data_IF_059776553965
#
_entry.id   IF_059776553965
#
_cell.length_a   1.000
_cell.length_b   1.000
_cell.length_c   1.000
_cell.angle_alpha   90.00
_cell.angle_beta   90.00
_cell.angle_gamma   90.00
#
_symmetry.space_group_name_H-M   'P 1'
#
loop_
_entity.id
_entity.type
_entity.pdbx_description
1 polymer ?
#
# COMPACT_ATOMS: atom_id res chain seq x y z
N UNK A 1 -5.46 24.02 -1.19
CA UNK A 1 -6.12 24.17 -2.44
C UNK A 1 -5.90 22.77 -2.96
N UNK A 2 -4.83 22.13 -3.64
CA UNK A 2 -4.61 20.65 -4.28
C UNK A 2 -4.68 19.19 -3.08
N UNK A 3 -3.99 19.51 -1.63
CA UNK A 3 -4.41 18.41 -1.48
C UNK A 3 -6.16 18.30 -0.67
N UNK A 4 -6.52 19.54 -0.77
CA UNK A 4 -8.58 19.53 -0.02
C UNK A 4 -9.00 18.87 -0.91
N UNK A 5 -8.84 19.50 -2.57
CA UNK A 5 -9.28 18.81 -3.55
C UNK A 5 -9.21 17.39 -3.80
N UNK A 6 -7.86 16.80 -3.61
CA UNK A 6 -8.06 15.72 -3.46
C UNK A 6 -8.15 14.81 -2.52
N UNK A 7 -8.64 15.40 -1.28
CA UNK A 7 -9.25 14.75 0.09
C UNK A 7 -10.95 14.33 -0.79
N UNK A 8 -11.57 15.43 -1.25
CA UNK A 8 -12.56 15.52 -1.41
C UNK A 8 -13.11 13.91 -3.23
N UNK A 9 -11.86 14.28 -3.91
CA UNK A 9 -12.01 13.22 -4.70
C UNK A 9 -12.07 11.76 -4.43
N UNK A 10 -11.41 11.42 -3.13
CA UNK A 10 -10.92 10.36 -2.70
C UNK A 10 -11.60 9.80 -1.50
N UNK A 11 -12.86 10.79 -0.98
CA UNK A 11 -13.63 10.30 0.24
C UNK A 11 -14.60 9.20 -0.71
N UNK A 12 -15.10 8.33 0.97
CA UNK A 12 -16.00 7.06 0.17
C UNK A 12 -16.94 7.31 -0.73
N UNK A 13 -17.25 6.50 -1.39
CA UNK A 13 -18.66 6.61 -2.08
C UNK A 13 -18.82 5.02 -2.26
N UNK A 14 -20.07 4.68 -1.60
CA UNK A 14 -20.29 3.40 -1.82
C UNK A 14 -19.95 2.60 -0.52
N UNK A 15 -20.39 1.09 -0.27
CA UNK A 15 -20.05 0.57 0.89
C UNK A 15 -18.36 0.10 0.65
N UNK A 16 -18.32 0.27 2.07
CA UNK A 16 -16.75 0.14 2.36
C UNK A 16 -16.55 -1.41 3.00
N UNK A 17 -16.14 -2.17 2.52
CA UNK A 17 -15.96 -3.75 3.08
C UNK A 17 -15.18 -3.74 4.64
N UNK A 18 -14.15 -2.84 4.66
CA UNK A 18 -13.14 -2.83 5.15
C UNK A 18 -12.22 -1.56 5.45
N UNK A 19 -12.12 -1.23 6.64
CA UNK A 19 -10.84 0.23 7.08
C UNK A 19 -9.56 -0.15 7.81
N UNK A 20 -9.11 0.39 7.27
CA UNK A 20 -7.25 0.45 7.25
C UNK A 20 -6.72 1.39 7.68
N UNK A 21 -6.11 1.33 9.08
CA UNK A 21 -5.38 2.04 9.92
C UNK A 21 -4.06 2.32 10.01
N UNK A 22 -2.86 2.60 9.73
CA UNK A 22 -1.76 3.09 9.87
C UNK A 22 -0.54 2.44 8.82
N UNK A 23 -0.05 3.35 7.90
CA UNK A 23 0.52 3.03 6.03
C UNK A 23 1.81 4.30 6.15
N UNK A 24 2.77 3.43 6.49
CA UNK A 24 3.27 1.93 6.88
C UNK A 24 2.54 1.25 8.60
N UNK A 25 3.09 2.19 9.50
CA UNK A 25 2.38 1.44 10.23
C UNK A 25 1.63 2.68 11.54
N UNK A 26 0.82 2.32 12.29
CA UNK A 26 0.28 3.82 13.01
C UNK A 26 1.49 3.63 14.36
N UNK A 27 1.28 4.98 14.19
CA UNK A 27 1.83 5.67 15.56
C UNK A 27 1.09 5.96 16.54
N UNK A 28 2.06 5.55 17.89
CA UNK A 28 1.06 5.62 19.18
C UNK A 28 -0.03 6.49 19.09
N UNK A 29 -0.07 7.49 18.69
CA UNK A 29 -0.77 8.70 18.60
C UNK A 29 -1.53 8.43 18.04
N UNK A 30 -1.69 7.83 16.42
CA UNK A 30 -2.30 7.58 15.78
C UNK A 30 -3.36 6.18 16.03
N UNK A 31 -2.95 5.13 17.37
CA UNK A 31 -3.47 4.58 17.59
C UNK A 31 -4.51 5.08 18.90
N UNK A 32 -4.16 5.70 20.16
CA UNK A 32 -4.66 6.74 20.50
C UNK A 32 -6.03 7.67 20.18
N UNK A 33 -5.74 7.90 18.80
CA UNK A 33 -6.76 8.38 18.34
C UNK A 33 -7.87 7.71 18.12
N UNK A 34 -7.17 6.76 17.28
CA UNK A 34 -8.52 5.43 16.77
C UNK A 34 -9.26 4.97 18.13
N UNK A 35 -8.24 4.46 19.53
CA UNK A 35 -9.13 3.99 20.48
C UNK A 35 -10.37 5.19 20.79
N UNK A 36 -9.75 6.13 21.22
CA UNK A 36 -10.81 7.52 21.60
C UNK A 36 -11.91 7.77 20.76
N UNK A 37 -11.61 7.53 19.41
CA UNK A 37 -13.05 7.58 18.34
C UNK A 37 -14.15 6.33 18.61
N UNK A 38 -13.16 5.29 18.69
CA UNK A 38 -13.82 4.00 19.35
C UNK A 38 -14.64 4.10 20.83
N UNK A 39 -14.15 5.06 21.77
CA UNK A 39 -14.68 4.66 23.10
C UNK A 39 -16.08 5.73 22.90
N UNK A 40 -15.96 6.68 21.89
CA UNK A 40 -17.24 7.36 22.19
C UNK A 40 -18.70 6.76 21.76
N UNK A 41 -17.88 5.80 20.56
CA UNK A 41 -19.22 4.96 20.10
C UNK A 41 -19.59 3.63 21.37
N UNK A 42 -18.80 3.37 21.58
CA UNK A 42 -18.80 2.00 23.16
C UNK A 42 -19.95 2.73 23.87
N UNK A 43 -19.50 3.93 24.13
CA UNK A 43 -20.46 4.39 24.92
C UNK A 43 -22.02 4.55 24.96
N UNK A 44 -21.92 3.78 23.48
CA UNK A 44 -23.70 4.23 22.88
C UNK A 44 -23.79 2.66 22.65
N UNK A 45 -22.78 1.92 23.02
CA UNK A 45 -23.43 0.27 22.81
C UNK A 45 -22.99 -0.12 21.73
N UNK A 46 -22.44 0.49 20.67
CA UNK A 46 -21.84 0.66 19.51
C UNK A 46 -20.24 -0.41 19.34
N UNK A 47 -20.82 -1.18 18.38
CA UNK A 47 -19.04 -2.29 18.47
C UNK A 47 -19.03 -2.43 17.09
N UNK A 48 -17.98 -2.59 16.43
CA UNK A 48 -17.42 -3.25 15.43
C UNK A 48 -17.66 -4.51 14.79
N UNK A 49 -18.72 -4.58 14.50
CA UNK A 49 -18.65 -6.28 13.77
C UNK A 49 -17.81 -7.01 12.56
N UNK A 50 -17.28 -8.28 12.66
CA UNK A 50 -16.61 -8.97 11.85
C UNK A 50 -15.49 -8.29 11.90
N UNK A 51 -14.89 -7.85 12.26
CA UNK A 51 -13.04 -7.05 12.32
C UNK A 51 -13.10 -6.30 11.12
N UNK A 52 -14.08 -5.49 11.00
CA UNK A 52 -13.86 -4.29 9.93
C UNK A 52 -12.91 -2.82 10.36
N UNK A 53 -12.37 -3.13 11.14
CA UNK A 53 -11.40 -2.10 11.33
C UNK A 53 -9.64 -3.01 11.70
N UNK A 54 -8.76 -2.80 10.77
CA UNK A 54 -7.20 -3.21 10.95
C UNK A 54 -6.66 -2.11 11.46
N UNK A 55 -5.72 -2.26 12.09
CA UNK A 55 -4.88 -1.12 12.56
C UNK A 55 -3.40 -1.60 12.55
N UNK A 56 -2.75 -1.74 11.67
CA UNK A 56 -0.76 -1.74 11.63
C UNK A 56 -0.35 -0.71 12.34
N UNK A 57 0.93 -1.53 12.92
CA UNK A 57 1.83 -0.88 13.60
C UNK A 57 3.01 -1.36 14.10
N UNK A 58 4.14 -0.70 14.71
CA UNK A 58 5.49 -1.45 14.80
C UNK A 58 5.24 -2.37 15.94
N UNK A 59 5.98 -3.35 16.72
CA UNK A 59 6.50 -4.37 17.67
C UNK A 59 6.08 -3.21 18.95
N UNK A 60 7.12 -1.81 18.79
CA UNK A 60 7.35 -1.07 19.71
C UNK A 60 6.15 -0.25 20.13
N UNK A 61 5.27 0.26 19.08
CA UNK A 61 4.15 1.16 19.46
C UNK A 61 2.87 0.09 19.96
N UNK A 62 3.15 -1.49 19.41
CA UNK A 62 2.25 -2.69 20.42
C UNK A 62 2.29 -2.41 21.92
N UNK A 63 3.75 -2.81 22.12
CA UNK A 63 3.95 -2.84 23.36
C UNK A 63 3.43 -1.74 24.58
N UNK A 64 3.78 0.03 23.49
CA UNK A 64 3.00 1.09 24.78
C UNK A 64 1.82 1.38 24.50
N UNK A 65 1.42 0.70 23.67
CA UNK A 65 -0.26 0.92 23.41
C UNK A 65 -1.03 -0.58 24.10
N UNK A 66 -0.45 -1.40 24.88
CA UNK A 66 -0.82 -2.65 25.92
C UNK A 66 -0.24 -1.96 27.22
N UNK A 67 0.66 -1.30 27.48
CA UNK A 67 1.32 -1.31 28.78
C UNK A 67 0.63 0.32 29.41
N UNK A 68 -0.57 1.20 27.92
CA UNK A 68 -1.12 2.28 28.57
C UNK A 68 -2.53 2.31 28.38
N UNK A 69 -2.81 0.64 27.94
CA UNK A 69 -4.59 0.48 28.00
C UNK A 69 -4.74 0.68 26.37
N UNK A 70 -4.55 1.58 25.65
CA UNK A 70 -4.84 1.62 24.16
C UNK A 70 -5.29 0.11 23.68
N UNK A 71 -4.49 -0.21 23.29
CA UNK A 71 -4.36 -1.41 22.86
C UNK A 71 -5.82 -2.39 23.09
N UNK A 72 -6.04 -2.78 24.39
CA UNK A 72 -7.02 -3.34 25.23
C UNK A 72 -8.57 -2.69 24.41
N UNK A 73 -8.35 -1.03 24.65
CA UNK A 73 -9.48 -0.60 23.97
C UNK A 73 -10.10 -0.71 22.75
N UNK A 74 -9.18 -1.09 22.05
CA UNK A 74 -8.92 -0.90 20.73
C UNK A 74 -9.73 -2.58 20.55
N UNK A 75 -9.00 -3.57 20.78
CA UNK A 75 -9.92 -5.13 20.95
C UNK A 75 -10.98 -5.18 21.46
N UNK A 76 -11.43 -4.64 22.76
CA UNK A 76 -12.96 -4.50 23.29
C UNK A 76 -13.81 -3.81 22.07
N UNK A 77 -13.28 -3.38 21.37
CA UNK A 77 -14.07 -2.30 20.22
C UNK A 77 -14.31 -3.39 18.92
N UNK A 78 -13.58 -4.12 18.66
CA UNK A 78 -13.68 -5.31 17.78
C UNK A 78 -12.90 -5.22 16.88
N UNK A 79 -11.70 -4.23 16.87
CA UNK A 79 -10.76 -3.97 15.82
C UNK A 79 -9.44 -5.05 15.96
N UNK A 80 -9.19 -5.64 14.81
CA UNK A 80 -7.71 -6.38 14.95
C UNK A 80 -6.46 -5.69 14.78
N UNK A 81 -5.38 -5.82 15.47
CA UNK A 81 -4.16 -5.31 15.62
C UNK A 81 -3.26 -6.06 14.94
N UNK A 82 -2.51 -5.80 13.86
CA UNK A 82 -1.63 -6.34 13.09
C UNK A 82 0.02 -5.82 13.53
N UNK A 83 0.89 -6.53 14.04
CA UNK A 83 2.33 -6.20 14.03
C UNK A 83 3.21 -6.68 12.87
N UNK A 84 4.31 -5.29 12.70
CA UNK A 84 5.24 -5.50 11.85
C UNK A 84 5.06 -5.60 10.38
N UNK A 85 3.71 -5.56 10.11
CA UNK A 85 3.43 -5.57 8.60
C UNK A 85 2.54 -4.64 8.35
N UNK A 86 2.08 -4.20 7.05
CA UNK A 86 1.49 -3.17 6.86
C UNK A 86 0.17 -3.00 5.57
N UNK A 87 -0.89 -2.72 5.55
CA UNK A 87 -1.57 -2.72 4.75
C UNK A 87 -1.47 -3.08 3.24
N UNK A 88 -0.24 -2.58 2.62
CA UNK A 88 0.17 -2.77 1.45
C UNK A 88 0.61 -3.97 0.98
N UNK A 89 1.30 -5.47 2.17
CA UNK A 89 1.62 -6.66 1.78
C UNK A 89 0.67 -7.28 2.39
N UNK A 90 -0.36 -7.30 3.21
CA UNK A 90 -1.08 -8.10 3.37
C UNK A 90 -2.02 -8.45 2.46
N UNK A 91 -2.19 -9.76 2.58
CA UNK A 91 -3.36 -10.37 1.12
C UNK A 91 -4.90 -10.49 1.96
N UNK A 92 -5.55 -9.82 1.15
CA UNK A 92 -6.81 -9.44 1.45
C UNK A 92 -7.83 -10.38 0.98
N UNK A 93 -8.79 -11.22 1.22
CA UNK A 93 -9.46 -12.06 0.67
C UNK A 93 -10.48 -11.06 -0.37
N UNK A 94 -10.72 -11.64 -1.44
CA UNK A 94 -10.60 -10.48 -3.06
C UNK A 94 -12.33 -10.84 -2.86
N UNK A 95 -12.75 -12.02 -2.13
CA UNK A 95 -15.02 -12.33 -2.35
C UNK A 95 -15.12 -11.48 -0.86
N UNK A 96 -14.13 -11.22 -0.28
CA UNK A 96 -14.87 -10.29 1.30
C UNK A 96 -14.54 -8.89 0.97
N UNK A 97 -13.57 -8.61 0.64
CA UNK A 97 -13.11 -6.67 0.50
C UNK A 97 -12.40 -6.46 -0.95
N UNK A 98 -13.60 -6.03 -0.87
CA UNK A 98 -13.46 -4.79 -2.45
C UNK A 98 -13.47 -3.72 -2.70
N UNK A 99 -13.66 -3.22 -1.35
CA UNK A 99 -13.41 -1.89 -1.43
C UNK A 99 -12.96 -1.72 0.28
N UNK A 100 -11.74 -0.62 0.26
CA UNK A 100 -11.45 -0.18 1.44
C UNK A 100 -11.10 1.13 1.53
N UNK A 101 -11.33 1.46 3.55
CA UNK A 101 -11.27 2.80 3.78
C UNK A 101 -9.79 2.94 4.61
N UNK A 102 -8.98 4.46 4.34
CA UNK A 102 -8.09 4.88 4.80
C UNK A 102 -7.73 6.02 5.38
N UNK A 103 -7.03 6.13 6.61
CA UNK A 103 -6.52 7.70 7.30
C UNK A 103 -5.17 7.90 6.11
N UNK A 104 -4.60 7.06 4.88
CA UNK A 104 -3.32 7.31 4.62
C UNK A 104 -3.74 7.55 3.21
N UNK A 105 -3.13 8.94 2.26
CA UNK A 105 -3.12 8.81 0.79
C UNK A 105 -1.83 7.68 0.27
N UNK A 106 -1.07 7.44 1.17
CA UNK A 106 0.06 6.61 0.90
C UNK A 106 -0.91 5.30 0.07
N UNK A 107 -1.36 4.91 1.50
CA UNK A 107 -2.30 3.48 1.16
C UNK A 107 -3.06 3.60 0.65
N UNK A 108 -3.97 4.28 0.07
CA UNK A 108 -4.82 4.46 -0.87
C UNK A 108 -4.31 4.53 -2.21
N UNK A 109 -3.24 5.09 -2.57
CA UNK A 109 -2.27 4.87 -3.69
C UNK A 109 -1.69 3.48 -3.77
N UNK A 110 -0.99 2.99 -3.21
CA UNK A 110 -0.49 1.57 -3.46
C UNK A 110 -1.45 0.39 -3.25
N UNK A 111 -2.75 0.35 -2.43
CA UNK A 111 -3.75 -0.39 -2.62
C UNK A 111 -4.77 -0.64 -3.53
N UNK A 112 -4.70 0.77 -4.09
CA UNK A 112 -5.01 0.88 -5.50
C UNK A 112 -5.00 0.40 -6.53
N UNK A 113 -2.97 0.80 -6.47
CA UNK A 113 -2.32 0.73 -7.91
C UNK A 113 -1.11 -0.50 -7.76
N UNK A 114 -1.09 -0.77 -6.59
CA UNK A 114 0.10 -1.70 -6.36
C UNK A 114 -0.14 -3.08 -6.40
N UNK A 115 0.30 -4.26 -5.43
CA UNK A 115 0.17 -5.53 -4.99
C UNK A 115 -1.36 -5.78 -4.73
N UNK A 116 -2.14 -4.79 -4.39
CA UNK A 116 -3.64 -5.72 -3.68
C UNK A 116 -4.65 -4.89 -5.00
N UNK A 117 -4.54 -3.85 -5.73
CA UNK A 117 -5.31 -3.28 -6.41
C UNK A 117 -7.18 -3.60 -6.47
N UNK A 118 -6.75 -3.18 -4.85
CA UNK A 118 -8.60 -2.97 -4.49
C UNK A 118 -8.74 -1.59 -4.14
N UNK A 119 -9.91 -0.77 -4.53
CA UNK A 119 -10.60 0.55 -4.58
C UNK A 119 -10.54 0.82 -3.29
N UNK A 120 -9.76 1.43 -2.72
CA UNK A 120 -9.27 2.59 -2.01
C UNK A 120 -9.62 3.85 -1.62
N UNK A 121 -10.89 4.62 -0.26
CA UNK A 121 -11.10 5.78 -0.29
C UNK A 121 -10.36 6.43 0.96
N UNK A 122 -10.35 7.72 0.85
CA UNK A 122 -9.50 8.09 2.07
C UNK A 122 -10.52 8.97 2.84
N UNK A 123 -10.52 9.04 4.61
CA UNK A 123 -10.69 9.64 5.44
C UNK A 123 -10.06 10.17 6.65
N UNK A 124 -10.26 10.81 7.53
CA UNK A 124 -10.09 11.12 8.58
C UNK A 124 -10.26 9.82 9.52
N UNK A 125 -9.06 9.96 10.97
CA UNK A 125 -10.20 8.40 11.39
C UNK A 125 -10.58 8.26 11.97
N UNK A 126 -11.59 9.68 12.55
CA UNK A 126 -12.83 9.67 13.10
C UNK A 126 -13.98 9.34 12.13
N UNK A 127 -13.53 9.57 11.05
CA UNK A 127 -14.58 8.90 10.02
C UNK A 127 -14.37 7.25 9.51
N UNK A 128 -13.25 7.25 9.22
CA UNK A 128 -12.56 6.13 9.17
C UNK A 128 -13.11 5.10 10.09
N UNK A 129 -13.54 5.34 11.70
CA UNK A 129 -13.99 4.71 12.70
C UNK A 129 -15.64 4.92 12.37
N UNK A 130 -15.79 5.49 12.49
CA UNK A 130 -17.48 5.74 12.16
C UNK A 130 -17.96 4.57 10.59
N UNK A 131 -17.07 4.56 9.78
CA UNK A 131 -17.48 3.62 8.58
C UNK A 131 -17.26 2.05 9.18
N UNK A 132 -16.45 1.70 10.23
CA UNK A 132 -16.21 0.30 10.61
C UNK A 132 -17.23 -0.01 11.64
N UNK A 133 -17.45 1.14 12.60
CA UNK A 133 -18.74 0.63 13.27
C UNK A 133 -20.35 0.65 12.62
N UNK A 134 -20.66 1.52 12.17
CA UNK A 134 -21.81 1.74 11.23
C UNK A 134 -21.52 0.81 9.46
N UNK A 135 -21.84 -0.21 8.55
CA UNK A 135 -21.29 -0.50 7.81
C UNK A 135 -22.81 -0.18 7.20
N UNK A 136 -23.92 0.37 7.51
CA UNK A 136 -24.94 1.41 6.47
C UNK A 136 -24.65 2.65 6.28
N UNK A 137 -23.85 2.91 6.62
CA UNK A 137 -23.43 4.81 5.92
C UNK A 137 -22.83 4.30 4.49
N UNK A 138 -22.55 3.10 4.26
CA UNK A 138 -21.87 2.89 2.68
C UNK A 138 -23.03 1.73 1.45
N UNK A 139 -24.33 2.58 1.77
CA UNK A 139 -25.22 2.44 1.05
C UNK A 139 -25.01 2.89 -0.24
N UNK A 140 -24.74 2.42 -1.22
CA UNK A 140 -24.13 2.57 -2.78
C UNK A 140 -23.72 1.83 -3.56
N UNK A 141 -23.60 2.13 -5.17
CA UNK A 141 -22.81 1.43 -5.97
C UNK A 141 -21.09 1.40 -5.10
N UNK A 142 -20.57 0.49 -5.28
CA UNK A 142 -18.98 -0.31 -5.14
C UNK A 142 -18.36 0.97 -6.17
N UNK A 143 -17.06 1.41 -6.31
CA UNK A 143 -16.34 2.20 -6.72
C UNK A 143 -15.60 0.98 -7.86
N UNK A 144 -15.56 1.46 -9.09
CA UNK A 144 -15.08 0.54 -10.01
C UNK A 144 -13.69 1.09 -9.78
N UNK A 145 -12.35 0.45 -10.42
CA UNK A 145 -10.78 0.82 -10.69
C UNK A 145 -11.13 1.18 -12.07
N UNK A 146 -11.38 2.85 -11.76
CA UNK A 146 -10.82 3.61 -13.37
C UNK A 146 -9.41 3.24 -13.20
N UNK A 147 -9.03 2.42 -14.29
CA UNK A 147 -7.77 2.76 -15.44
C UNK A 147 -7.39 4.19 -15.54
N UNK A 148 -7.53 5.23 -14.97
CA UNK A 148 -6.51 6.43 -15.69
C UNK A 148 -5.10 6.18 -16.60
N UNK A 149 -5.04 5.80 -17.65
CA UNK A 149 -4.32 6.08 -17.84
C UNK A 149 -3.54 7.51 -18.48
N UNK A 150 -2.57 8.01 -17.83
CA UNK A 150 -1.77 9.17 -17.64
C UNK A 150 -1.08 8.52 -18.66
N UNK A 151 -1.03 8.71 -19.82
CA UNK A 151 -0.59 9.12 -21.11
C UNK A 151 0.37 10.36 -20.48
N UNK A 152 1.60 9.68 -20.40
CA UNK A 152 2.84 10.77 -20.33
C UNK A 152 3.68 9.72 -21.64
N UNK A 153 3.62 10.65 -23.15
CA UNK A 153 4.48 10.58 -23.94
C UNK A 153 6.33 10.97 -23.33
N UNK A 154 6.83 9.93 -22.73
CA UNK A 154 8.45 10.09 -23.06
C UNK A 154 8.54 9.34 -24.28
N UNK A 155 9.56 9.75 -25.36
CA UNK A 155 10.18 9.10 -26.79
C UNK A 155 11.41 8.63 -25.49
N UNK A 156 11.37 7.38 -26.24
CA UNK A 156 12.27 5.67 -26.09
C UNK A 156 13.98 6.54 -26.75
N UNK A 157 15.14 6.77 -26.02
CA UNK A 157 16.08 7.57 -26.78
C UNK A 157 17.07 5.46 -27.17
N UNK A 158 16.64 4.99 -27.91
CA UNK A 158 17.51 4.00 -28.40
C UNK A 158 19.24 4.49 -28.20
N UNK A 159 20.13 3.19 -27.15
CA UNK A 159 21.12 3.87 -26.98
C UNK A 159 21.87 2.82 -27.99
N UNK A 160 22.86 2.61 -29.01
CA UNK A 160 23.72 2.18 -29.62
C UNK A 160 24.66 1.32 -29.30
N UNK A 161 24.91 0.08 -30.02
CA UNK A 161 26.14 -0.90 -29.07
C UNK A 161 27.38 -0.43 -29.04
N UNK A 162 27.53 -0.52 -27.83
CA UNK A 162 28.89 -0.26 -26.96
C UNK A 162 28.94 -0.93 -25.96
N UNK A 163 30.17 -1.95 -25.91
CA UNK A 163 30.85 -2.64 -24.95
C UNK A 163 31.36 -1.95 -23.83
N UNK A 164 30.24 -1.86 -22.87
CA UNK A 164 30.44 -1.14 -21.75
C UNK A 164 31.06 -2.13 -20.51
N UNK A 165 32.16 -1.71 -19.69
CA UNK A 165 32.56 -2.72 -18.42
C UNK A 165 31.85 -1.96 -16.96
N UNK A 166 31.00 -2.19 -16.35
CA UNK A 166 30.67 -1.56 -15.28
C UNK A 166 31.63 -2.91 -13.93
N UNK A 167 32.35 -1.87 -13.16
CA UNK A 167 32.89 -2.77 -12.05
C UNK A 167 31.72 -2.51 -10.40
N UNK A 168 31.13 -3.52 -10.35
CA UNK A 168 30.09 -3.27 -8.94
C UNK A 168 30.49 -4.01 -7.49
N UNK A 169 29.91 -3.81 -6.52
CA UNK A 169 29.81 -4.79 -5.26
C UNK A 169 28.81 -5.81 -5.31
N UNK A 170 29.04 -7.12 -5.27
CA UNK A 170 27.99 -7.94 -5.23
C UNK A 170 27.44 -7.99 -3.96
N UNK A 171 25.75 -7.82 -3.60
CA UNK A 171 25.46 -8.11 -2.51
C UNK A 171 25.92 -8.73 -1.41
N UNK A 172 26.02 -9.85 -1.38
CA UNK A 172 26.26 -11.65 -0.70
C UNK A 172 27.07 -12.54 -1.46
N UNK A 173 27.66 -12.07 -2.28
CA UNK A 173 28.81 -12.99 -2.28
C UNK A 173 30.41 -13.31 -1.73
N UNK A 174 30.50 -14.35 -0.83
CA UNK A 174 31.73 -14.67 -0.57
C UNK A 174 32.37 -15.13 -1.99
N UNK A 175 32.33 -15.17 -3.18
CA UNK A 175 33.15 -15.28 -4.18
C UNK A 175 32.73 -15.06 -5.15
N UNK A 176 33.84 -14.34 -6.66
CA UNK A 176 33.70 -13.56 -7.37
C UNK A 176 32.94 -14.68 -8.01
N UNK A 177 31.81 -13.41 -8.97
CA UNK A 177 30.52 -14.21 -9.66
C UNK A 177 30.48 -13.65 -11.40
N UNK A 178 30.38 -14.30 -12.30
CA UNK A 178 30.35 -13.79 -13.56
C UNK A 178 28.84 -13.74 -14.62
N UNK A 179 28.17 -13.40 -14.51
CA UNK A 179 26.78 -13.20 -15.35
C UNK A 179 26.92 -12.89 -16.68
N UNK A 180 26.92 -13.58 -17.56
CA UNK A 180 26.35 -13.21 -18.93
C UNK A 180 24.79 -13.05 -19.16
N UNK A 181 24.25 -12.15 -19.95
CA UNK A 181 23.35 -11.86 -20.91
C UNK A 181 22.33 -10.68 -21.12
N UNK A 182 21.56 -10.43 -21.88
CA UNK A 182 21.22 -8.91 -22.21
C UNK A 182 20.40 -8.44 -21.15
N UNK A 183 21.20 -6.92 -21.57
CA UNK A 183 21.17 -6.05 -20.29
C UNK A 183 19.64 -5.38 -20.84
N UNK A 184 18.74 -4.94 -20.00
CA UNK A 184 17.45 -4.12 -19.98
C UNK A 184 18.15 -2.67 -18.94
N UNK A 185 18.25 -1.70 -19.78
CA UNK A 185 19.34 -0.24 -19.03
C UNK A 185 17.82 0.62 -18.86
N UNK A 186 17.60 1.35 -18.01
CA UNK A 186 16.85 2.65 -17.83
C UNK A 186 17.54 3.42 -16.93
N UNK A 187 17.40 4.88 -16.88
CA UNK A 187 17.59 5.94 -16.09
C UNK A 187 16.80 6.71 -15.22
N UNK A 188 15.79 5.15 -14.90
CA UNK A 188 14.41 5.59 -13.95
C UNK A 188 14.42 4.61 -13.29
N UNK A 189 14.17 5.04 -11.90
CA UNK A 189 13.94 4.12 -11.00
C UNK A 189 12.57 3.34 -11.11
N UNK A 190 13.31 1.97 -10.38
CA UNK A 190 12.21 1.67 -10.62
C UNK A 190 11.53 1.10 -9.01
N UNK A 191 10.16 0.86 -9.02
CA UNK A 191 9.50 0.46 -8.04
C UNK A 191 9.04 -1.14 -7.82
N UNK A 192 9.65 -2.15 -7.81
CA UNK A 192 9.67 -3.49 -7.54
C UNK A 192 8.01 -3.91 -7.05
N UNK A 193 7.71 -3.25 -5.90
CA UNK A 193 6.66 -3.85 -5.07
C UNK A 193 5.15 -3.06 -5.43
N UNK A 194 4.27 -3.56 -6.10
CA UNK A 194 3.34 -3.62 -6.77
C UNK A 194 3.11 -3.15 -8.40
N UNK A 195 4.77 -2.69 -9.03
CA UNK A 195 4.93 -2.32 -10.13
C UNK A 195 5.40 -3.09 -11.25
N UNK A 196 6.23 -4.24 -10.42
CA UNK A 196 6.68 -5.79 -11.15
C UNK A 196 6.00 -6.91 -10.91
N UNK A 197 5.17 -7.59 -11.77
CA UNK A 197 3.83 -8.56 -11.93
C UNK A 197 4.94 -9.73 -11.42
N UNK A 198 4.66 -10.35 -10.29
CA UNK A 198 5.65 -11.59 -9.26
C UNK A 198 5.27 -13.10 -10.18
N UNK A 199 4.67 -13.02 -11.37
CA UNK A 199 4.11 -14.31 -11.62
C UNK A 199 4.71 -14.34 -13.15
N UNK A 200 4.73 -12.91 -13.76
CA UNK A 200 5.45 -13.10 -15.23
C UNK A 200 6.54 -11.70 -15.22
N UNK A 201 7.17 -11.59 -14.00
CA UNK A 201 8.36 -10.50 -14.19
C UNK A 201 8.22 -9.17 -14.77
N UNK A 202 6.66 -8.74 -15.78
CA UNK A 202 6.80 -8.03 -16.31
C UNK A 202 6.48 -6.61 -15.29
N UNK A 203 7.23 -5.65 -15.98
CA UNK A 203 6.75 -4.62 -14.86
C UNK A 203 5.20 -3.44 -15.75
N UNK A 204 4.88 -3.64 -14.52
CA UNK A 204 3.28 -2.77 -14.90
C UNK A 204 3.14 -1.27 -14.34
N UNK A 205 4.10 -0.60 -14.47
CA UNK A 205 4.39 1.31 -14.06
C UNK A 205 3.95 1.98 -15.11
N UNK A 206 2.87 2.31 -15.32
CA UNK A 206 2.34 3.16 -16.44
C UNK A 206 3.33 4.81 -16.45
N UNK A 207 4.01 4.55 -17.87
CA UNK A 207 4.43 6.07 -17.79
C UNK A 207 6.19 5.68 -17.88
N UNK A 208 6.32 4.47 -17.44
CA UNK A 208 8.25 3.85 -16.83
C UNK A 208 8.73 3.34 -18.47
N UNK A 209 9.92 3.91 -18.80
CA UNK A 209 10.35 3.61 -20.21
C UNK A 209 10.64 1.51 -20.15
N UNK A 210 10.09 1.35 -19.37
CA UNK A 210 10.27 -0.18 -19.46
C UNK A 210 8.95 -0.63 -19.12
N UNK A 211 7.35 -0.11 -19.20
CA UNK A 211 6.53 -0.43 -18.65
C UNK A 211 5.98 -1.76 -20.07
N UNK A 212 5.57 -2.75 -19.66
CA UNK A 212 5.04 -3.80 -20.65
C UNK A 212 5.94 -4.41 -20.59
N UNK A 213 7.23 -4.64 -20.48
CA UNK A 213 8.55 -5.07 -20.37
C UNK A 213 8.81 -6.07 -19.38
N UNK A 214 8.99 -7.54 -19.38
CA UNK A 214 9.11 -8.93 -18.71
C UNK A 214 11.05 -8.71 -18.27
N UNK A 215 11.29 -8.37 -17.06
CA UNK A 215 12.99 -8.69 -16.32
C UNK A 215 13.07 -10.37 -16.44
N UNK A 216 12.45 -10.72 -16.75
CA UNK A 216 12.73 -12.85 -17.07
C UNK A 216 14.16 -12.33 -17.88
N UNK A 217 15.22 -13.30 -17.33
CA UNK A 217 15.96 -14.13 -17.90
C UNK A 217 17.17 -12.23 -18.68
N UNK A 218 17.09 -11.53 -18.02
CA UNK A 218 17.48 -9.90 -17.94
C UNK A 218 18.63 -9.38 -17.12
N UNK A 219 19.21 -9.15 -17.33
CA UNK A 219 20.41 -7.86 -16.73
C UNK A 219 19.59 -6.72 -16.57
N UNK A 220 19.22 -6.29 -15.44
CA UNK A 220 18.31 -5.12 -15.16
C UNK A 220 19.80 -4.08 -14.50
N UNK A 221 19.50 -3.25 -15.47
CA UNK A 221 20.62 -2.23 -15.19
C UNK A 221 19.77 -0.65 -15.20
N UNK A 222 19.30 -0.43 -13.20
CA UNK A 222 18.64 0.74 -12.89
C UNK A 222 19.43 1.73 -11.97
N UNK A 223 18.98 3.23 -12.12
CA UNK A 223 20.35 3.99 -11.15
C UNK A 223 19.65 3.66 -9.60
N UNK A 224 18.16 3.24 -9.44
CA UNK A 224 18.22 2.82 -7.66
C UNK A 224 16.38 2.35 -7.59
N UNK A 225 16.82 1.96 -7.05
CA UNK A 225 14.79 1.28 -6.45
C UNK A 225 14.15 2.51 -6.11
N UNK A 226 12.84 2.68 -6.12
CA UNK A 226 12.35 3.62 -5.87
C UNK A 226 11.10 2.71 -4.79
N UNK A 227 10.47 3.71 -3.90
CA UNK A 227 8.87 2.71 -3.54
C UNK A 227 9.12 2.12 -1.81
N UNK A 228 8.54 1.12 -1.58
CA UNK A 228 9.03 0.38 -0.75
C UNK A 228 10.68 -0.60 -0.93
N UNK A 229 11.23 0.07 0.42
CA UNK A 229 12.73 -1.42 0.69
C UNK A 229 12.03 -2.62 0.52
N UNK A 230 10.70 -3.08 0.97
CA UNK A 230 10.37 -4.76 0.55
C UNK A 230 10.42 -5.26 -0.52
N UNK A 231 11.35 -5.00 -0.96
CA UNK A 231 11.23 -5.95 -2.79
C UNK A 231 12.42 -6.86 -2.51
N UNK A 232 12.89 -7.27 -3.75
CA UNK A 232 12.39 -8.45 -4.23
C UNK A 232 12.73 -9.41 -3.59
N UNK A 233 11.25 -9.50 -3.32
CA UNK A 233 11.64 -11.29 -2.16
C UNK A 233 10.33 -12.83 -3.14
#
# INVERSE_FOLDING_TARGET
>A
ADLEHRYEELKPEGQVDLVVIGCPQASLEEMRTTASALRSHMEFGERIDDQRLWVFTSQENYTLAEADGTLSMLEEAGALVLVDTCPEVTPYNREKYNHLLTNSMKAEHYLTSGLNRIPTSVAPIAECVRHAVHPSLSEGPRPELSHSSHGGQTSAKTHQDGECTILGKGLDSQEDFCIEGIAMVTDVPITYLGYVNRDTGVIEEAGHPLDGRAIENKILIYPKGSGSTVAPY
#
